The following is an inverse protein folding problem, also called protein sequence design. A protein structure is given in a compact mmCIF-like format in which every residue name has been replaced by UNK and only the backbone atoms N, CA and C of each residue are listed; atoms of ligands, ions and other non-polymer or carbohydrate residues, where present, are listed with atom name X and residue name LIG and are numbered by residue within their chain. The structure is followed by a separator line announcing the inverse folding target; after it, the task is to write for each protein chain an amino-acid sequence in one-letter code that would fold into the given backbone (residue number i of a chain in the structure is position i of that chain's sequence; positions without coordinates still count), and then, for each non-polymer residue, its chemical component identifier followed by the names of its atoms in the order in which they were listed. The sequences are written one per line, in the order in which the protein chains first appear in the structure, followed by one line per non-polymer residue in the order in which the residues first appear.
data_IF_748471589422
#
_entry.id   IF_748471589422
#
_cell.length_a   1.000
_cell.length_b   1.000
_cell.length_c   1.000
_cell.angle_alpha   90.00
_cell.angle_beta   90.00
_cell.angle_gamma   90.00
#
_symmetry.space_group_name_H-M   'P 1'
#
loop_
_entity.id
_entity.type
_entity.pdbx_description
1 polymer ?
#
# COMPACT_ATOMS: atom_id res chain seq x y z
N UNK A 1 -22.13 -20.37 -4.52
CA UNK A 1 -23.05 -19.06 -5.55
C UNK A 1 -23.73 -18.54 -5.24
N UNK A 2 -24.20 -17.29 -5.14
CA UNK A 2 -25.38 -16.48 -4.49
C UNK A 2 -26.49 -16.64 -5.39
N UNK A 3 -27.29 -16.17 -4.11
CA UNK A 3 -28.76 -16.57 -4.71
C UNK A 3 -29.21 -15.38 -5.82
N UNK A 4 -29.94 -15.51 -6.91
CA UNK A 4 -29.92 -14.57 -7.93
C UNK A 4 -30.22 -13.04 -6.76
N UNK A 5 -31.19 -13.11 -5.98
CA UNK A 5 -31.44 -12.38 -4.92
C UNK A 5 -30.62 -11.09 -3.93
N UNK A 6 -29.04 -12.66 -3.96
CA UNK A 6 -28.09 -11.55 -3.25
C UNK A 6 -27.02 -11.06 -4.06
N UNK A 7 -26.73 -11.22 -5.57
CA UNK A 7 -25.71 -10.47 -6.27
C UNK A 7 -26.98 -9.15 -6.65
N UNK A 8 -25.93 -8.14 -6.83
CA UNK A 8 -26.39 -6.73 -7.05
C UNK A 8 -25.66 -6.67 -8.26
N UNK A 9 -26.24 -5.29 -9.49
CA UNK A 9 -25.81 -5.45 -11.07
C UNK A 9 -24.71 -4.03 -10.80
N UNK A 10 -23.56 -3.96 -10.79
CA UNK A 10 -22.77 -2.79 -11.06
C UNK A 10 -22.37 -2.29 -12.00
N UNK A 11 -22.55 -0.89 -12.02
CA UNK A 11 -22.15 -0.15 -13.28
C UNK A 11 -21.32 -0.34 -14.44
N UNK A 12 -21.95 -0.58 -15.80
CA UNK A 12 -20.96 -0.93 -16.71
C UNK A 12 -19.69 -0.32 -16.97
N UNK A 13 -19.62 0.97 -16.79
CA UNK A 13 -18.67 2.10 -16.99
C UNK A 13 -17.59 1.95 -15.52
N UNK A 14 -18.09 1.36 -14.77
CA UNK A 14 -17.18 1.34 -13.47
C UNK A 14 -16.35 -0.47 -13.98
N UNK A 15 -16.85 -1.49 -14.40
CA UNK A 15 -16.47 -2.45 -14.98
C UNK A 15 -15.45 -2.52 -15.85
N UNK A 16 -15.81 -1.09 -16.96
CA UNK A 16 -14.95 -1.07 -17.93
C UNK A 16 -13.33 -0.69 -17.25
N UNK A 17 -13.78 0.45 -16.56
CA UNK A 17 -12.43 0.79 -15.88
C UNK A 17 -11.52 0.63 -15.04
N UNK A 18 -12.06 -0.68 -14.29
CA UNK A 18 -11.51 -1.66 -13.32
C UNK A 18 -10.55 -2.38 -14.22
N UNK A 19 -11.11 -3.02 -15.44
CA UNK A 19 -10.51 -3.82 -16.44
C UNK A 19 -9.34 -3.05 -17.04
N UNK A 20 -9.47 -1.82 -17.32
CA UNK A 20 -8.25 -1.02 -17.95
C UNK A 20 -7.37 -0.99 -17.10
N UNK A 21 -7.88 -0.46 -15.92
CA UNK A 21 -6.99 0.09 -14.73
C UNK A 21 -5.88 -1.60 -14.63
N UNK A 22 -6.31 -2.89 -14.50
CA UNK A 22 -5.92 -3.77 -14.12
C UNK A 22 -5.23 -4.22 -14.92
N UNK A 23 -5.54 -4.15 -16.08
CA UNK A 23 -4.51 -4.54 -17.60
C UNK A 23 -3.56 -3.24 -17.52
N UNK A 24 -3.50 -2.26 -17.33
CA UNK A 24 -2.20 -1.26 -16.54
C UNK A 24 -1.43 -2.05 -15.61
N UNK A 25 -1.65 -2.17 -14.73
CA UNK A 25 -1.14 -2.20 -13.24
C UNK A 25 -0.60 -3.77 -13.16
N UNK A 26 -1.43 -4.58 -13.57
CA UNK A 26 -0.61 -6.00 -13.78
C UNK A 26 1.06 -5.81 -14.39
N UNK A 27 0.94 -5.56 -15.67
CA UNK A 27 2.38 -5.00 -15.65
C UNK A 27 3.24 -4.30 -15.68
N UNK A 28 2.62 -3.22 -14.93
CA UNK A 28 3.51 -2.05 -14.17
C UNK A 28 4.40 -3.00 -13.15
N UNK A 29 3.38 -3.92 -11.99
CA UNK A 29 4.05 -4.58 -11.25
C UNK A 29 4.89 -5.77 -11.65
N UNK A 30 5.17 -6.20 -12.85
CA UNK A 30 5.58 -7.71 -13.37
C UNK A 30 7.13 -6.66 -13.82
N UNK A 31 7.05 -5.60 -14.82
CA UNK A 31 8.27 -4.60 -14.91
C UNK A 31 8.69 -4.41 -14.05
N UNK A 32 8.26 -3.72 -12.56
CA UNK A 32 8.84 -3.21 -11.71
C UNK A 32 10.01 -4.35 -10.96
N UNK A 33 9.12 -5.44 -11.02
CA UNK A 33 9.96 -6.47 -9.86
C UNK A 33 10.81 -6.98 -10.55
N UNK A 34 10.45 -7.13 -12.32
CA UNK A 34 11.91 -7.44 -13.04
C UNK A 34 12.73 -6.66 -13.42
N UNK A 35 12.52 -4.99 -13.29
CA UNK A 35 13.68 -3.83 -13.35
C UNK A 35 14.53 -4.10 -11.80
N UNK A 36 13.72 -4.34 -10.65
CA UNK A 36 14.35 -4.45 -9.53
C UNK A 36 15.38 -6.09 -9.16
N UNK A 37 14.92 -6.93 -9.88
CA UNK A 37 15.59 -8.11 -9.43
C UNK A 37 16.65 -8.23 -10.67
N UNK A 38 16.54 -7.67 -11.80
CA UNK A 38 17.58 -8.26 -13.34
C UNK A 38 18.36 -7.06 -13.36
N UNK A 39 17.81 -5.53 -13.25
CA UNK A 39 18.53 -4.16 -13.80
C UNK A 39 19.28 -3.88 -12.45
N UNK A 40 18.80 -3.61 -11.51
CA UNK A 40 19.69 -3.01 -10.41
C UNK A 40 20.79 -3.33 -9.57
N UNK A 41 21.86 -2.53 -9.40
CA UNK A 41 23.70 -3.22 -8.98
C UNK A 41 23.37 -4.09 -7.49
N UNK A 42 24.40 -4.76 -7.77
CA UNK A 42 24.16 -5.94 -6.64
C UNK A 42 25.00 -4.69 -5.20
N UNK A 43 25.17 -4.18 -4.91
CA UNK A 43 25.44 -3.15 -3.90
C UNK A 43 24.12 -2.59 -3.43
N UNK A 44 22.85 -3.03 -4.50
CA UNK A 44 21.67 -2.12 -3.79
C UNK A 44 20.76 -3.81 -2.85
N UNK A 45 21.66 -5.24 -2.94
CA UNK A 45 20.87 -6.09 -3.37
C UNK A 45 19.65 -6.23 -1.77
N UNK A 46 20.40 -5.52 -0.53
CA UNK A 46 19.21 -5.77 0.59
C UNK A 46 18.06 -4.89 0.58
N UNK A 47 18.68 -3.50 0.10
CA UNK A 47 16.97 -2.38 0.01
C UNK A 47 16.44 -2.94 -0.87
N UNK A 48 17.22 -3.80 -2.18
CA UNK A 48 16.00 -4.01 -3.63
C UNK A 48 15.05 -5.26 -2.09
N UNK A 49 15.55 -6.18 -1.62
CA UNK A 49 14.31 -7.41 -1.33
C UNK A 49 13.02 -6.52 -0.44
N UNK A 50 13.87 -5.59 0.25
CA UNK A 50 12.25 -4.64 1.04
C UNK A 50 11.73 -3.93 -0.02
N UNK A 51 12.27 -3.31 -0.99
CA UNK A 51 11.41 -2.82 -1.81
C UNK A 51 10.36 -3.96 -3.34
N UNK A 52 11.28 -5.04 -3.23
CA UNK A 52 10.18 -5.84 -3.73
C UNK A 52 9.21 -6.59 -2.99
N UNK A 53 9.46 -6.62 -1.82
CA UNK A 53 8.47 -6.95 -0.84
C UNK A 53 6.89 -5.95 -0.62
N UNK A 54 7.60 -4.94 -0.57
CA UNK A 54 6.23 -3.49 -0.40
C UNK A 54 5.66 -3.21 -1.80
N UNK A 55 6.25 -3.63 -3.28
CA UNK A 55 5.75 -4.03 -4.62
C UNK A 55 4.85 -5.07 -4.57
N UNK A 56 4.98 -5.66 -3.58
CA UNK A 56 4.25 -7.61 -3.77
C UNK A 56 3.37 -7.45 -3.00
N UNK A 57 3.28 -6.21 -1.70
CA UNK A 57 2.35 -6.11 -0.86
C UNK A 57 1.57 -5.58 -1.55
N UNK A 58 1.41 -4.33 -2.35
CA UNK A 58 0.92 -3.43 -3.06
C UNK A 58 -0.33 -4.62 -4.30
N UNK A 59 0.54 -5.38 -4.70
CA UNK A 59 0.13 -6.43 -5.70
C UNK A 59 -1.19 -7.15 -5.30
N UNK A 60 -0.38 -7.87 -4.03
CA UNK A 60 -1.59 -8.49 -2.96
C UNK A 60 -2.59 -7.95 -2.81
N UNK A 61 -2.30 -6.60 -2.42
CA UNK A 61 -3.90 -6.05 -1.80
C UNK A 61 -4.27 -5.59 -3.12
N UNK A 62 -3.97 -5.30 -3.82
CA UNK A 62 -4.77 -4.59 -5.44
C UNK A 62 -5.40 -5.63 -5.99
N UNK A 63 -5.13 -7.33 -6.05
CA UNK A 63 -5.62 -8.89 -6.56
C UNK A 63 -6.35 -9.22 -5.25
N UNK A 64 -6.05 -8.81 -4.36
CA UNK A 64 -7.24 -8.95 -3.09
C UNK A 64 -8.47 -8.02 -3.22
N UNK A 65 -8.33 -6.90 -3.50
CA UNK A 65 -9.47 -5.71 -3.09
C UNK A 65 -10.30 -5.75 -4.87
N UNK A 66 -9.71 -6.17 -5.80
CA UNK A 66 -10.11 -6.20 -7.15
C UNK A 66 -10.36 -7.15 -7.77
N UNK A 67 -10.13 -8.15 -6.87
CA UNK A 67 -10.77 -9.60 -7.89
C UNK A 67 -10.88 -10.67 -6.82
N UNK A 68 -10.73 -11.01 -6.08
CA UNK A 68 -11.31 -11.98 -4.53
C UNK A 68 -12.22 -11.13 -3.77
N UNK A 69 -11.92 -9.90 -3.33
CA UNK A 69 -13.23 -9.65 -2.40
C UNK A 69 -13.87 -8.65 -3.16
N UNK A 70 -13.72 -7.44 -4.31
CA UNK A 70 -14.45 -6.85 -5.40
C UNK A 70 -15.91 -6.43 -4.64
N UNK A 71 -14.97 -5.10 -3.27
CA UNK A 71 -16.06 -4.72 -2.21
C UNK A 71 -16.54 -3.44 -2.73
N UNK A 72 -17.83 -2.92 -2.43
CA UNK A 72 -18.09 -1.97 -2.65
C UNK A 72 -19.08 -0.96 -1.45
N UNK A 73 -19.08 0.08 -1.40
CA UNK A 73 -19.74 1.03 -0.07
C UNK A 73 -21.33 1.63 -0.70
N UNK A 74 -22.48 0.81 -0.02
CA UNK A 74 -23.64 1.47 -0.71
C UNK A 74 -24.56 2.16 -0.38
N UNK A 75 -23.79 3.84 -0.71
CA UNK A 75 -23.99 4.70 0.07
C UNK A 75 -25.27 5.18 -0.31
N UNK A 76 -25.74 6.02 0.68
CA UNK A 76 -25.58 6.73 1.94
C UNK A 76 -25.40 5.59 3.02
N UNK A 77 -26.62 3.91 3.17
CA UNK A 77 -26.04 3.26 4.15
C UNK A 77 -24.79 2.69 4.25
N UNK A 78 -23.80 2.74 5.21
CA UNK A 78 -22.24 2.47 5.65
C UNK A 78 -22.05 0.70 4.79
N UNK A 79 -22.93 -0.08 4.92
CA UNK A 79 -22.70 -1.20 4.61
C UNK A 79 -21.71 -1.73 3.13
N UNK A 80 -21.05 -2.82 3.80
CA UNK A 80 -19.70 -2.85 2.65
C UNK A 80 -20.43 -4.16 1.85
N UNK A 81 -20.46 -4.31 0.60
CA UNK A 81 -21.17 -5.54 0.04
C UNK A 81 -20.22 -5.87 -1.27
N UNK A 82 -19.92 -7.65 -1.48
CA UNK A 82 -19.06 -8.35 -2.50
C UNK A 82 -20.09 -8.04 -3.89
N UNK A 83 -19.23 -8.42 -4.71
CA UNK A 83 -19.52 -8.85 -5.98
C UNK A 83 -19.45 -9.90 -6.42
N UNK A 84 -17.96 -10.75 -5.76
CA UNK A 84 -17.33 -11.74 -6.57
C UNK A 84 -17.67 -12.68 -6.49
N UNK A 85 -16.97 -13.89 -6.95
CA UNK A 85 -16.48 -15.34 -6.99
C UNK A 85 -17.02 -15.75 -5.46
N UNK A 86 -16.52 -15.48 -4.78
CA UNK A 86 -16.09 -15.42 -3.42
C UNK A 86 -17.16 -14.18 -2.38
N UNK A 87 -18.16 -13.99 -3.07
CA UNK A 87 -18.99 -12.62 -1.42
C UNK A 87 -19.96 -13.32 -0.80
N UNK A 88 -20.08 -14.69 -1.43
CA UNK A 88 -20.86 -15.55 0.09
C UNK A 88 -20.05 -15.77 1.18
N UNK A 89 -18.84 -15.49 1.43
CA UNK A 89 -17.98 -15.57 2.08
C UNK A 89 -17.46 -14.31 2.84
N UNK A 90 -18.38 -12.95 2.58
CA UNK A 90 -17.34 -11.61 2.67
C UNK A 90 -17.29 -11.48 3.78
N UNK A 91 -17.92 -11.91 5.06
CA UNK A 91 -17.28 -11.67 6.40
C UNK A 91 -15.82 -12.53 6.53
N UNK A 92 -15.51 -13.21 5.86
CA UNK A 92 -14.48 -14.35 6.26
C UNK A 92 -13.42 -13.66 5.26
N UNK A 93 -14.04 -13.19 3.94
CA UNK A 93 -12.85 -12.58 3.41
C UNK A 93 -12.33 -11.22 3.75
N UNK A 94 -13.23 -10.41 4.23
CA UNK A 94 -12.96 -9.18 5.22
C UNK A 94 -11.48 -9.56 6.11
N UNK A 95 -11.63 -11.05 7.11
CA UNK A 95 -10.71 -10.94 7.80
C UNK A 95 -9.22 -11.14 7.34
N UNK A 96 -8.98 -11.15 5.90
CA UNK A 96 -7.17 -11.24 4.70
C UNK A 96 -7.22 -9.67 4.87
N UNK A 97 -8.38 -8.91 5.01
CA UNK A 97 -7.88 -7.19 4.73
C UNK A 97 -7.24 -6.82 5.68
N UNK A 98 -7.37 -6.68 6.95
CA UNK A 98 -6.27 -6.83 8.14
C UNK A 98 -4.71 -7.30 8.11
N UNK A 99 -4.58 -8.78 7.58
CA UNK A 99 -3.71 -9.36 6.90
C UNK A 99 -2.72 -8.31 5.94
N UNK A 100 -3.71 -8.33 4.84
CA UNK A 100 -2.86 -7.64 3.85
C UNK A 100 -2.33 -6.19 4.12
N UNK A 101 -3.10 -5.37 4.84
CA UNK A 101 -2.78 -4.06 5.33
C UNK A 101 -1.38 -4.27 6.52
N UNK A 102 -1.37 -5.20 7.26
CA UNK A 102 -0.29 -5.62 8.29
C UNK A 102 0.91 -5.61 7.65
N UNK A 103 0.97 -6.51 6.23
CA UNK A 103 2.15 -6.75 5.11
C UNK A 103 2.63 -5.51 4.88
N UNK A 104 1.70 -4.48 4.31
CA UNK A 104 2.08 -3.69 3.49
C UNK A 104 2.64 -2.71 4.57
N UNK A 105 1.96 -2.49 6.03
CA UNK A 105 2.47 -1.63 7.32
C UNK A 105 3.59 -1.92 7.26
N UNK A 106 4.37 -3.13 7.45
CA UNK A 106 5.56 -3.69 7.93
C UNK A 106 5.97 -3.40 7.06
N UNK A 107 6.34 -3.41 5.37
CA UNK A 107 7.06 -3.06 4.52
C UNK A 107 7.21 -2.21 3.99
N UNK A 108 6.14 -0.92 4.95
CA UNK A 108 6.46 0.54 4.92
C UNK A 108 7.46 0.58 6.08
N UNK A 109 6.97 0.24 7.29
CA UNK A 109 8.27 0.63 8.03
C UNK A 109 9.33 -0.03 7.95
N UNK A 110 9.86 -1.07 7.72
CA UNK A 110 10.95 -1.72 7.53
C UNK A 110 11.98 -1.11 6.47
N UNK A 111 11.39 -0.69 4.98
CA UNK A 111 11.98 0.64 4.33
C UNK A 111 12.42 1.77 4.94
N UNK A 112 11.58 2.62 5.41
CA UNK A 112 11.98 3.29 6.32
C UNK A 112 13.09 3.44 7.58
N UNK A 113 13.06 2.13 8.18
CA UNK A 113 13.88 2.16 9.23
C UNK A 113 15.30 1.00 8.78
N UNK A 114 15.68 0.92 7.76
CA UNK A 114 16.54 0.13 7.12
C UNK A 114 17.44 2.01 6.46
N UNK A 115 16.58 2.42 6.00
CA UNK A 115 17.18 3.64 5.43
C UNK A 115 17.78 4.85 6.80
N UNK A 116 16.96 4.28 7.78
CA UNK A 116 17.85 5.32 8.49
C UNK A 116 19.11 4.58 9.47
N UNK A 117 19.10 3.40 9.48
CA UNK A 117 20.25 2.47 9.70
C UNK A 117 21.45 2.61 9.12
N UNK A 118 20.80 2.39 7.17
CA UNK A 118 21.68 2.48 6.85
C UNK A 118 23.06 3.68 6.94
N UNK A 119 22.52 5.06 7.11
CA UNK A 119 23.20 6.09 8.18
C UNK A 119 23.23 6.65 8.92
N UNK A 120 22.66 6.25 9.78
CA UNK A 120 23.28 6.17 11.44
C UNK A 120 24.53 5.55 12.21
N UNK A 121 24.56 4.43 10.76
CA UNK A 121 26.08 3.62 11.23
C UNK A 121 27.23 5.02 10.70
N UNK A 122 26.71 5.68 10.12
CA UNK A 122 28.19 6.48 9.63
C UNK A 122 28.27 8.19 10.26
N UNK A 123 27.28 8.58 10.80
CA UNK A 123 26.99 9.66 11.66
C UNK A 123 27.41 9.04 13.40
N UNK A 124 27.65 7.84 13.69
CA UNK A 124 28.07 7.55 15.53
C UNK A 124 26.86 7.88 15.88
N UNK A 125 25.44 8.17 15.79
CA UNK A 125 24.26 8.66 16.75
C UNK A 125 23.80 7.38 17.23
N UNK A 126 24.03 8.40 18.80
CA UNK A 126 23.77 7.36 20.01
C UNK A 126 22.55 7.79 20.81
N UNK A 127 21.57 8.53 19.70
CA UNK A 127 20.58 9.32 19.87
C UNK A 127 19.19 9.00 21.05
N UNK A 128 18.48 9.17 21.85
CA UNK A 128 17.16 8.74 22.72
C UNK A 128 16.02 8.44 21.50
N UNK A 129 16.10 9.52 20.42
CA UNK A 129 14.90 9.49 19.01
C UNK A 129 15.42 8.08 18.34
N UNK A 130 16.83 7.60 17.85
CA UNK A 130 16.86 5.86 17.49
C UNK A 130 16.54 5.05 18.44
N UNK A 131 16.51 4.97 19.51
CA UNK A 131 15.82 4.58 20.83
C UNK A 131 14.27 4.15 20.76
N UNK A 132 13.51 5.64 20.24
CA UNK A 132 12.27 5.80 20.37
C UNK A 132 11.50 5.43 19.22
N UNK A 133 12.57 5.30 18.18
CA UNK A 133 12.46 4.88 16.53
C UNK A 133 12.05 2.83 17.05
N UNK A 134 13.20 2.68 17.81
CA UNK A 134 13.29 0.96 17.61
C UNK A 134 11.92 0.31 18.64
N UNK A 135 11.76 1.40 19.60
CA UNK A 135 10.55 0.98 21.05
C UNK A 135 9.25 1.12 20.11
N UNK A 136 9.40 2.16 19.63
CA UNK A 136 8.04 2.18 18.41
C UNK A 136 7.74 0.95 17.88
N UNK A 137 8.60 1.03 16.90
CA UNK A 137 8.85 -0.51 16.12
C UNK A 137 8.10 -1.63 16.52
N UNK A 138 9.01 -2.28 17.68
CA UNK A 138 9.01 -2.97 18.91
C UNK A 138 6.96 -3.19 19.50
N UNK A 139 6.89 -2.10 19.69
CA UNK A 139 5.32 -1.66 20.02
C UNK A 139 4.12 -2.05 18.91
N UNK A 140 4.81 -1.40 17.75
CA UNK A 140 3.77 -1.69 16.58
C UNK A 140 3.98 -3.50 16.16
N UNK A 141 4.58 -4.34 16.52
CA UNK A 141 4.78 -5.16 16.10
C UNK A 141 3.80 -6.25 17.34
N UNK A 142 3.93 -5.74 18.30
CA UNK A 142 3.08 -6.01 19.58
C UNK A 142 1.43 -6.15 19.22
N UNK A 143 1.56 -4.89 18.90
CA UNK A 143 -0.39 -4.23 18.46
C UNK A 143 -0.47 -5.11 17.32
N UNK A 144 -0.04 -5.52 16.01
CA UNK A 144 -0.01 -6.86 15.20
C UNK A 144 -0.52 -7.81 15.72
N UNK A 145 0.29 -8.30 16.88
CA UNK A 145 -0.26 -9.41 16.89
C UNK A 145 -1.87 -9.30 18.01
N UNK A 146 -2.25 -8.63 18.50
CA UNK A 146 -3.06 -7.73 18.93
C UNK A 146 -4.37 -7.69 18.07
N UNK A 147 -3.86 -7.14 16.58
CA UNK A 147 -4.82 -7.15 15.60
C UNK A 147 -5.46 -8.55 14.57
N UNK A 148 -4.26 -9.35 14.96
CA UNK A 148 -4.46 -10.84 14.07
C UNK A 148 -5.56 -11.09 15.26
N UNK A 149 -5.38 -10.99 16.89
CA UNK A 149 -6.51 -12.02 17.68
C UNK A 149 -7.53 -11.32 17.05
N UNK A 150 -8.08 -9.99 17.66
CA UNK A 150 -9.24 -9.45 17.30
C UNK A 150 -9.73 -9.33 16.87
N UNK A 151 -8.86 -9.45 14.87
CA UNK A 151 -9.48 -9.67 13.49
C UNK A 151 -10.35 -11.07 13.68
N UNK A 152 -9.45 -12.38 14.29
CA UNK A 152 -10.79 -13.50 14.47
C UNK A 152 -11.82 -13.23 15.65
N UNK A 153 -11.65 -12.83 16.41
CA UNK A 153 -12.39 -12.49 17.22
C UNK A 153 -13.80 -11.66 17.39
N UNK A 154 -13.81 -11.12 16.29
CA UNK A 154 -14.48 -9.98 15.68
C UNK A 154 -15.48 -10.92 14.69
N UNK A 155 -15.19 -11.52 13.94
CA UNK A 155 -15.79 -12.48 13.21
C UNK A 155 -17.01 -12.84 13.21
N UNK A 156 -17.79 -13.25 14.49
CA UNK A 156 -19.11 -13.41 14.84
C UNK A 156 -19.82 -12.17 15.10
N UNK A 157 -19.22 -11.16 15.44
CA UNK A 157 -19.87 -9.38 14.80
C UNK A 157 -20.20 -9.34 13.73
N UNK A 158 -19.25 -10.05 12.63
CA UNK A 158 -19.15 -9.59 11.33
C UNK A 158 -20.47 -10.19 10.60
N UNK A 159 -20.69 -11.58 11.17
CA UNK A 159 -21.32 -12.47 10.14
C UNK A 159 -22.52 -12.22 10.88
N UNK A 160 -22.92 -12.00 12.44
CA UNK A 160 -24.25 -12.54 12.11
C UNK A 160 -24.84 -10.88 12.85
N UNK A 161 -25.15 -10.68 11.82
CA UNK A 161 -25.63 -9.07 12.06
C UNK A 161 -27.22 -8.64 11.64
N UNK A 162 -28.10 -9.97 12.14
CA UNK A 162 -29.14 -9.53 11.45
C UNK A 162 -30.09 -8.42 12.58
N UNK A 163 -29.77 -8.39 14.13
CA UNK A 163 -30.08 -7.50 14.57
C UNK A 163 -29.78 -6.09 14.53
N UNK A 164 -28.35 -5.51 13.95
CA UNK A 164 -27.61 -4.73 14.06
C UNK A 164 -27.78 -4.43 12.49
N UNK A 165 -28.62 -5.01 11.69
CA UNK A 165 -29.29 -4.56 9.82
C UNK A 165 -30.48 -3.80 10.37
N UNK A 166 -31.52 -4.49 10.76
CA UNK A 166 -32.75 -4.26 11.44
C UNK A 166 -32.62 -2.56 12.31
N UNK A 167 -31.52 -2.46 12.86
CA UNK A 167 -31.54 -1.13 13.48
C UNK A 167 -30.75 -0.33 12.95
N UNK A 168 -30.52 -0.67 11.70
CA UNK A 168 -29.72 0.39 10.14
C UNK A 168 -30.85 0.81 9.38
N UNK A 169 -31.32 -0.41 8.99
CA UNK A 169 -32.75 -0.09 8.20
C UNK A 169 -33.77 0.64 8.67
N UNK A 170 -33.66 0.23 10.17
CA UNK A 170 -34.52 1.59 10.45
C UNK A 170 -33.91 3.24 10.61
N UNK A 171 -33.10 3.40 10.57
CA UNK A 171 -31.73 4.85 10.31
C UNK A 171 -32.00 5.05 9.32
N UNK A 172 -31.71 4.04 8.15
CA UNK A 172 -30.95 4.41 7.14
C UNK A 172 -32.39 4.32 5.70
N UNK A 173 -33.57 3.82 6.18
CA UNK A 173 -34.81 3.31 5.46
C UNK A 173 -34.72 1.81 4.91
N UNK A 174 -35.90 1.63 4.11
CA UNK A 174 -35.34 0.24 3.90
C UNK A 174 -34.78 -0.45 2.90
N UNK A 175 -34.13 -1.71 3.54
CA UNK A 175 -33.11 -2.10 2.90
C UNK A 175 -33.20 -2.63 1.37
N UNK A 176 -32.29 -2.59 0.11
CA UNK A 176 -32.37 -3.73 -1.18
C UNK A 176 -32.38 -5.52 -0.31
N UNK A 177 -33.32 -6.19 -1.00
CA UNK A 177 -32.65 -8.05 -0.78
C UNK A 177 -31.26 -8.08 -0.62
N UNK A 178 -30.81 -7.66 -1.76
CA UNK A 178 -29.43 -8.16 -1.38
C UNK A 178 -28.69 -8.00 -0.10
N UNK A 179 -28.79 -6.58 0.64
CA UNK A 179 -28.11 -6.37 1.49
C UNK A 179 -28.41 -7.20 2.87
N UNK A 180 -29.62 -8.06 2.67
CA UNK A 180 -30.03 -8.87 4.07
C UNK A 180 -28.96 -9.82 3.67
N UNK A 181 -28.23 -10.59 2.65
CA UNK A 181 -27.28 -11.40 2.97
C UNK A 181 -26.15 -11.82 2.91
N UNK A 182 -25.50 -12.95 3.33
CA UNK A 182 -24.21 -13.20 3.71
C UNK A 182 -22.81 -11.73 2.88
N UNK A 183 -23.31 -11.50 1.98
CA UNK A 183 -22.45 -10.66 1.10
C UNK A 183 -22.07 -9.04 1.53
N UNK A 184 -23.44 -9.10 2.22
CA UNK A 184 -23.00 -7.32 2.59
C UNK A 184 -23.27 -7.42 4.19
N UNK A 185 -22.35 -6.93 4.49
CA UNK A 185 -22.09 -6.62 6.01
C UNK A 185 -21.43 -5.33 6.63
N UNK A 186 -21.62 -4.81 8.15
CA UNK A 186 -21.39 -3.47 8.81
C UNK A 186 -20.48 -3.93 9.57
N UNK A 187 -19.73 -2.72 9.50
CA UNK A 187 -18.51 -2.29 10.56
C UNK A 187 -19.63 -2.16 11.96
N UNK A 188 -20.22 -3.27 12.93
CA UNK A 188 -20.90 -3.34 14.17
C UNK A 188 -20.40 -2.56 15.06
N UNK A 189 -20.07 -0.92 15.36
CA UNK A 189 -19.80 -0.49 16.61
C UNK A 189 -20.39 -0.33 17.49
N UNK A 190 -21.50 -1.18 17.66
CA UNK A 190 -22.33 -1.60 18.93
C UNK A 190 -21.70 -2.54 19.83
N UNK A 191 -21.03 -3.22 19.05
CA UNK A 191 -20.11 -4.38 19.76
C UNK A 191 -18.74 -4.29 20.47
N UNK A 192 -18.08 -4.19 21.76
CA UNK A 192 -17.17 -3.95 22.77
C UNK A 192 -16.15 -4.69 21.79
N UNK A 193 -16.39 -5.64 21.05
CA UNK A 193 -15.14 -6.29 20.41
C UNK A 193 -14.70 -5.78 19.36
N UNK A 194 -15.65 -5.67 18.50
CA UNK A 194 -15.51 -4.94 17.01
C UNK A 194 -15.21 -3.54 17.58
N UNK A 195 -15.47 -2.86 18.31
CA UNK A 195 -15.08 -1.19 18.71
C UNK A 195 -12.73 -2.00 19.33
N UNK A 196 -12.95 -2.57 20.19
CA UNK A 196 -11.71 -2.28 20.74
C UNK A 196 -10.58 -3.07 19.18
N UNK A 197 -10.96 -4.08 18.76
CA UNK A 197 -10.15 -4.56 17.10
C UNK A 197 -9.99 -2.92 16.48
N UNK A 198 -11.31 -2.34 16.26
CA UNK A 198 -10.91 -0.76 15.45
C UNK A 198 -10.49 -0.07 15.93
N UNK A 199 -9.92 0.18 17.67
CA UNK A 199 -9.23 0.78 18.56
C UNK A 199 -7.50 0.67 18.46
N UNK A 200 -7.95 -0.92 18.10
CA UNK A 200 -6.54 -1.24 17.98
C UNK A 200 -5.58 -1.41 17.01
N UNK A 201 -6.32 -1.66 15.84
CA UNK A 201 -6.08 -1.08 14.23
C UNK A 201 -5.74 0.38 14.48
N UNK A 202 -6.25 1.13 14.91
CA UNK A 202 -5.77 3.00 14.82
C UNK A 202 -4.82 2.63 15.58
N UNK A 203 -4.67 2.53 16.51
CA UNK A 203 -3.56 2.57 17.58
C UNK A 203 -1.88 1.84 17.08
N UNK A 204 -2.21 1.02 16.27
CA UNK A 204 -1.06 0.06 14.90
C UNK A 204 -0.90 0.88 13.87
N UNK A 205 -1.74 2.19 13.52
CA UNK A 205 -1.45 2.14 12.46
C UNK A 205 -0.61 3.78 12.63
N UNK A 206 -1.28 4.33 13.98
CA UNK A 206 -0.34 5.54 14.45
C UNK A 206 1.03 5.67 15.05
N UNK A 207 0.85 4.32 15.47
CA UNK A 207 2.46 3.32 15.94
C UNK A 207 3.44 3.65 14.81
N UNK A 208 2.99 2.55 13.96
CA UNK A 208 3.77 2.49 12.57
C UNK A 208 4.09 3.59 12.03
N UNK A 209 2.93 4.58 11.55
CA UNK A 209 3.04 6.09 10.94
C UNK A 209 4.46 6.64 12.11
N UNK A 210 4.06 6.78 13.37
CA UNK A 210 4.80 7.50 14.03
C UNK A 210 6.19 7.43 14.06
N UNK A 211 6.24 6.23 14.06
CA UNK A 211 7.96 5.34 13.78
C UNK A 211 8.69 5.69 12.75
N UNK A 212 7.96 5.39 11.49
CA UNK A 212 8.18 6.09 9.68
C UNK A 212 8.43 7.27 9.56
N UNK A 213 7.90 8.46 10.40
CA UNK A 213 7.81 9.76 10.61
C UNK A 213 9.44 10.23 11.45
N UNK A 214 9.52 9.27 12.45
CA UNK A 214 10.90 10.10 13.16
C UNK A 214 11.82 9.56 12.19
N UNK A 215 12.04 8.37 11.97
CA UNK A 215 12.52 7.48 11.32
C UNK A 215 13.63 8.26 10.10
N UNK A 216 12.15 9.18 9.19
CA UNK A 216 12.61 9.93 7.98
C UNK A 216 13.73 10.88 8.61
N UNK A 217 12.56 12.05 9.67
CA UNK A 217 13.54 12.40 10.28
C UNK A 217 14.78 12.66 10.43
N UNK A 218 15.29 11.44 11.39
CA UNK A 218 16.84 11.20 11.65
C UNK A 218 17.45 10.53 10.61
N UNK A 219 16.90 9.89 9.37
CA UNK A 219 17.71 10.06 8.51
C UNK A 219 18.07 11.49 7.64
N UNK A 220 17.27 12.45 7.80
CA UNK A 220 17.35 13.68 6.90
C UNK A 220 18.57 14.79 8.19
N UNK A 221 18.44 14.28 9.25
CA UNK A 221 19.39 14.82 10.37
C UNK A 221 20.99 14.56 10.33
N UNK A 222 20.92 13.14 10.02
CA UNK A 222 22.11 12.62 10.06
C UNK A 222 22.60 12.88 8.68
N UNK A 223 21.87 12.77 7.35
CA UNK A 223 22.46 13.01 6.04
C UNK A 223 23.00 14.21 5.55
N UNK A 224 22.57 15.67 6.62
CA UNK A 224 22.79 16.69 6.50
C UNK A 224 23.42 17.50 7.61
N UNK A 225 23.79 16.31 8.43
CA UNK A 225 24.99 16.24 9.58
C UNK A 225 26.29 16.81 8.75
N UNK A 226 27.12 17.86 9.42
CA UNK A 226 28.59 17.63 9.25
C UNK A 226 29.47 16.64 9.19
N UNK A 227 28.82 15.73 10.68
CA UNK A 227 29.80 14.63 11.26
C UNK A 227 30.22 13.09 10.83
N UNK A 228 29.25 13.29 9.65
CA UNK A 228 28.82 12.05 9.02
C UNK A 228 29.73 11.78 8.11
N UNK A 229 30.46 10.57 7.37
CA UNK A 229 31.68 10.14 7.31
C UNK A 229 31.29 9.53 5.76
N UNK A 230 30.31 10.05 5.02
CA UNK A 230 29.45 9.79 4.03
C UNK A 230 29.99 11.00 2.83
N UNK A 231 30.34 10.31 1.78
CA UNK A 231 30.64 10.87 0.80
C UNK A 231 29.67 11.86 -0.31
N UNK A 232 29.49 13.18 -0.60
CA UNK A 232 28.56 13.74 -1.11
C UNK A 232 28.00 13.36 -2.41
N UNK A 233 28.37 12.20 -3.16
CA UNK A 233 27.49 11.25 -3.92
C UNK A 233 26.61 10.69 -3.21
N UNK A 234 27.09 9.86 -2.52
CA UNK A 234 26.30 9.03 -0.96
C UNK A 234 25.34 9.62 -1.00
N UNK A 235 25.67 10.71 -0.18
CA UNK A 235 24.60 11.77 0.86
C UNK A 235 23.57 11.86 -0.26
N UNK A 236 23.60 12.57 -1.79
CA UNK A 236 23.05 12.52 -2.74
C UNK A 236 22.04 11.42 -2.90
N UNK A 237 22.99 10.22 -3.11
CA UNK A 237 22.10 8.95 -3.62
C UNK A 237 21.14 8.56 -2.30
N UNK A 238 21.17 9.19 -1.29
CA UNK A 238 20.38 8.24 -0.09
C UNK A 238 18.85 9.60 -0.02
N UNK A 239 19.46 10.59 -0.27
CA UNK A 239 18.61 11.86 -0.62
C UNK A 239 17.50 11.80 -1.62
N UNK A 240 18.17 11.23 -2.62
CA UNK A 240 17.07 11.12 -3.81
C UNK A 240 16.21 9.57 -3.76
N UNK A 241 16.77 8.51 -3.15
CA UNK A 241 15.89 7.24 -2.35
C UNK A 241 15.11 8.01 -1.51
N UNK A 242 14.98 8.68 -0.25
CA UNK A 242 14.32 9.20 0.73
C UNK A 242 12.89 9.98 0.02
N UNK A 243 13.40 11.03 -0.80
CA UNK A 243 12.63 11.77 -1.43
C UNK A 243 11.83 10.57 -1.92
N UNK A 244 11.98 9.88 -3.24
CA UNK A 244 11.43 8.96 -3.66
C UNK A 244 10.31 8.44 -3.12
N UNK A 245 10.66 7.93 -1.86
CA UNK A 245 9.45 7.19 -0.23
C UNK A 245 8.79 8.28 -0.18
N UNK A 246 9.39 9.23 0.30
CA UNK A 246 8.25 10.10 1.01
C UNK A 246 6.86 10.06 -0.06
N UNK A 247 7.44 10.88 -1.23
CA UNK A 247 6.51 10.51 -2.49
C UNK A 247 5.62 9.34 -2.06
N UNK A 248 5.92 8.81 -2.38
CA UNK A 248 5.32 6.99 -2.32
C UNK A 248 4.38 7.01 -1.03
N UNK A 249 5.02 7.42 -0.14
CA UNK A 249 3.84 7.22 0.92
C UNK A 249 2.99 8.31 1.52
N UNK A 250 3.23 9.86 0.76
CA UNK A 250 2.12 10.73 0.16
C UNK A 250 1.20 10.10 -0.61
N UNK A 251 1.33 9.66 -1.54
CA UNK A 251 0.36 8.63 -2.61
C UNK A 251 -0.73 7.73 -2.00
N UNK A 252 0.62 6.78 -1.02
CA UNK A 252 -0.28 6.06 -0.13
C UNK A 252 -1.52 6.68 1.05
N UNK A 253 -0.74 7.43 1.48
CA UNK A 253 -1.64 8.69 2.45
C UNK A 253 -2.90 9.11 1.87
N UNK A 254 -2.73 9.53 0.65
CA UNK A 254 -3.43 10.61 -0.33
C UNK A 254 -4.81 9.93 -0.88
N UNK A 255 -4.37 8.36 -1.02
CA UNK A 255 -4.91 7.50 -1.87
C UNK A 255 -6.02 6.48 -0.93
N UNK A 256 -5.23 6.80 0.36
CA UNK A 256 -6.09 5.98 1.23
C UNK A 256 -7.31 6.72 2.43
N UNK A 257 -6.59 7.75 2.67
CA UNK A 257 -7.04 8.96 3.30
C UNK A 257 -8.43 9.98 3.04
N UNK A 258 -8.20 10.28 1.54
CA UNK A 258 -9.11 10.81 0.83
C UNK A 258 -10.43 9.94 0.73
N UNK A 259 -10.71 8.71 0.04
CA UNK A 259 -11.35 7.93 0.03
C UNK A 259 -12.06 7.64 1.21
N UNK A 260 -11.78 7.52 2.04
CA UNK A 260 -12.32 7.12 3.90
C UNK A 260 -12.98 8.60 3.81
N UNK A 261 -12.30 9.85 4.02
CA UNK A 261 -12.97 11.17 3.91
C UNK A 261 -13.87 11.46 3.02
N UNK A 262 -13.98 10.55 2.00
CA UNK A 262 -15.53 11.06 1.07
C UNK A 262 -15.99 9.83 1.01
N UNK A 263 -16.00 9.02 1.90
CA UNK A 263 -17.06 7.76 2.40
C UNK A 263 -18.23 8.69 3.50
N UNK A 264 -17.15 9.07 4.71
CA UNK A 264 -17.73 9.93 5.99
C UNK A 264 -18.37 11.08 5.10
N UNK A 265 -18.01 12.04 4.58
CA UNK A 265 -18.66 12.67 4.12
C UNK A 265 -19.94 12.97 3.20
N UNK A 266 -20.06 11.74 2.32
CA UNK A 266 -21.58 11.48 1.67
C UNK A 266 -22.18 10.21 2.68
N UNK A 267 -21.26 9.77 3.87
CA UNK A 267 -22.95 8.96 5.19
C UNK A 267 -23.10 10.51 5.81
N UNK A 268 -22.48 11.42 5.77
CA UNK A 268 -22.45 12.64 7.21
C UNK A 268 -23.42 13.55 6.71
N UNK A 269 -22.64 14.26 5.55
CA UNK A 269 -22.94 15.56 5.62
C UNK A 269 -23.88 15.81 4.06
N UNK A 270 -23.08 14.87 2.85
CA UNK A 270 -23.68 15.11 1.69
C UNK A 270 -24.16 14.11 0.82
N UNK A 271 -25.49 13.94 1.46
CA UNK A 271 -26.31 12.63 1.11
C UNK A 271 -26.52 12.95 -1.17
N UNK A 272 -26.57 13.91 -1.23
CA UNK A 272 -26.82 14.19 -2.78
C UNK A 272 -25.34 13.66 -3.69
N UNK A 273 -24.42 13.62 -2.91
CA UNK A 273 -23.02 12.80 -3.08
C UNK A 273 -23.16 11.21 -3.50
N UNK A 274 -24.57 10.81 -2.36
CA UNK A 274 -24.62 9.64 -3.02
C UNK A 274 -25.68 9.06 -3.69
N UNK A 275 -26.33 10.06 -3.95
CA UNK A 275 -27.26 9.83 -5.13
C UNK A 275 -25.97 9.83 -6.88
N UNK A 276 -24.94 10.00 -6.79
CA UNK A 276 -23.84 10.02 -7.93
C UNK A 276 -23.74 8.11 -7.61
N UNK A 277 -24.11 7.58 -8.74
CA UNK A 277 -24.08 5.99 -8.67
C UNK A 277 -22.62 5.08 -8.68
N UNK A 278 -21.75 6.10 -9.58
CA UNK A 278 -20.10 6.28 -9.48
C UNK A 278 -19.31 6.22 -8.42
N UNK A 279 -19.79 7.33 -7.41
CA UNK A 279 -19.03 7.59 -6.33
C UNK A 279 -17.84 6.62 -5.16
N UNK A 280 -19.01 5.81 -4.99
CA UNK A 280 -18.89 4.36 -4.01
C UNK A 280 -17.40 4.44 -5.20
N UNK A 281 -17.82 3.64 -5.88
CA UNK A 281 -17.15 2.50 -6.84
C UNK A 281 -15.35 3.62 -6.88
N UNK A 282 -15.55 4.70 -7.37
CA UNK A 282 -14.19 5.54 -7.87
C UNK A 282 -13.58 5.19 -6.42
N UNK A 283 -14.07 5.68 -5.58
CA UNK A 283 -13.44 5.62 -3.91
C UNK A 283 -12.79 4.78 -3.80
N UNK A 284 -13.38 3.08 -3.99
CA UNK A 284 -12.84 1.99 -3.94
C UNK A 284 -11.99 2.14 -5.39
N UNK A 285 -11.91 2.12 -6.52
CA UNK A 285 -10.84 1.85 -6.94
C UNK A 285 -9.68 2.98 -6.61
N UNK A 286 -9.88 4.27 -6.40
CA UNK A 286 -8.67 4.56 -6.09
C UNK A 286 -7.60 4.17 -4.75
N UNK A 287 -8.34 3.54 -3.70
CA UNK A 287 -7.99 2.25 -2.90
C UNK A 287 -7.36 1.22 -3.36
N UNK A 288 -7.89 0.93 -4.52
CA UNK A 288 -7.33 -0.58 -4.95
C UNK A 288 -6.33 0.20 -5.75
N UNK A 289 -5.83 1.06 -6.80
CA UNK A 289 -5.00 1.32 -7.65
C UNK A 289 -3.83 1.97 -6.58
N UNK A 290 -3.95 2.43 -5.36
CA UNK A 290 -2.86 2.92 -4.89
C UNK A 290 -1.38 2.60 -4.60
N UNK A 291 -1.19 1.04 -4.51
CA UNK A 291 -0.09 0.18 -5.08
C UNK A 291 0.73 0.66 -6.47
N UNK A 292 0.06 0.42 -7.74
CA UNK A 292 0.46 1.16 -8.86
C UNK A 292 1.03 1.98 -9.01
N UNK A 293 0.24 3.04 -8.12
CA UNK A 293 0.03 4.40 -8.66
C UNK A 293 1.85 4.74 -7.72
N UNK A 294 1.85 4.42 -6.32
CA UNK A 294 3.07 4.51 -5.53
C UNK A 294 4.12 3.61 -6.41
N UNK A 295 4.40 2.70 -6.65
CA UNK A 295 5.27 1.75 -7.85
C UNK A 295 5.72 2.67 -8.76
N UNK A 296 4.52 3.49 -9.94
CA UNK A 296 4.91 4.19 -10.76
C UNK A 296 5.78 5.17 -10.53
N UNK A 297 5.18 5.91 -9.21
CA UNK A 297 6.07 7.51 -9.04
C UNK A 297 7.18 6.77 -8.23
N UNK A 298 7.34 5.78 -7.47
CA UNK A 298 8.58 5.47 -7.34
C UNK A 298 10.08 5.00 -8.64
N UNK A 299 9.55 5.00 -9.67
CA UNK A 299 9.84 4.20 -10.52
C UNK A 299 10.86 5.65 -11.31
N UNK A 300 9.45 6.68 -11.41
CA UNK A 300 9.37 7.85 -11.93
C UNK A 300 10.93 8.95 -10.98
N UNK A 301 10.07 9.14 -9.36
CA UNK A 301 11.02 9.69 -8.70
C UNK A 301 12.11 9.37 -8.27
N UNK A 302 12.80 8.11 -8.63
CA UNK A 302 14.23 7.58 -8.12
C UNK A 302 15.16 7.77 -9.23
N UNK A 303 16.15 8.63 -9.40
CA UNK A 303 17.41 8.36 -9.99
C UNK A 303 17.58 7.39 -10.76
N UNK A 304 18.20 5.69 -9.82
CA UNK A 304 18.47 4.97 -10.23
C UNK A 304 17.44 3.82 -10.88
N UNK A 305 16.45 4.01 -10.42
CA UNK A 305 14.88 3.19 -10.77
C UNK A 305 14.56 3.74 -12.65
N UNK A 306 14.96 5.02 -12.91
CA UNK A 306 14.09 5.89 -13.71
C UNK A 306 15.19 5.92 -15.02
N UNK A 307 16.37 5.66 -14.52
CA UNK A 307 17.39 5.27 -15.43
C UNK A 307 17.65 3.60 -15.95
N UNK A 308 17.38 3.07 -14.88
CA UNK A 308 17.10 1.48 -14.84
C UNK A 308 16.10 1.47 -16.20
N UNK A 309 14.65 2.26 -16.15
CA UNK A 309 13.49 2.12 -16.54
C UNK A 309 13.76 2.48 -18.52
N UNK A 310 13.97 3.69 -18.41
CA UNK A 310 14.83 4.41 -19.88
C UNK A 310 16.02 3.50 -20.45
N UNK A 311 16.88 2.79 -19.66
CA UNK A 311 17.52 2.13 -20.84
C UNK A 311 16.92 0.61 -21.23
N UNK A 312 15.66 0.26 -20.79
CA UNK A 312 14.65 -0.60 -21.65
C UNK A 312 14.16 -0.21 -22.62
N UNK A 313 13.44 1.30 -22.41
CA UNK A 313 12.25 1.71 -23.19
C UNK A 313 13.69 2.18 -24.85
N UNK A 314 14.78 2.49 -24.56
CA UNK A 314 16.00 2.83 -25.17
C UNK A 314 16.61 1.85 -25.70
N UNK A 315 16.32 1.42 -26.96
CA UNK A 315 16.62 0.21 -27.34
C UNK A 315 18.16 0.34 -27.48
N UNK A 316 18.82 -0.63 -27.35
CA UNK A 316 20.44 -0.86 -27.01
C UNK A 316 21.10 0.61 -28.63
N UNK A 317 21.36 0.75 -28.53
CA UNK A 317 22.04 1.99 -29.57
C UNK A 317 23.28 2.26 -29.25
N UNK A 318 23.87 1.35 -28.56
CA UNK A 318 25.26 1.54 -27.94
C UNK A 318 25.98 0.17 -28.17
N UNK A 319 25.33 -0.85 -28.21
CA UNK A 319 26.36 -1.98 -28.17
C UNK A 319 27.43 -2.17 -29.55
N UNK A 320 26.92 -1.23 -30.56
CA UNK A 320 27.80 -1.75 -31.43
C UNK A 320 28.90 -0.39 -32.25
N UNK A 321 29.52 0.53 -30.94
CA UNK A 321 30.13 1.34 -31.58
C UNK A 321 31.94 0.83 -31.03
N UNK A 322 31.88 -0.72 -30.22
CA UNK A 322 33.02 -0.49 -29.64
C UNK A 322 33.54 -2.08 -30.05
N UNK A 323 33.43 -2.33 -31.08
CA UNK A 323 34.22 -3.36 -32.07
C UNK A 323 34.82 -2.47 -33.03
N UNK A 324 35.89 -1.70 -32.67
CA UNK A 324 37.60 -0.99 -33.48
C UNK A 324 38.89 -1.33 -32.51
N UNK A 325 39.22 -2.35 -33.66
CA UNK A 325 40.32 -3.09 -32.98
C UNK A 325 41.31 -1.92 -33.56
N UNK A 326 41.94 -1.13 -32.39
CA UNK A 326 43.15 -0.52 -32.06
C UNK A 326 44.34 -1.07 -31.81
N UNK A 327 44.93 -2.11 -32.62
CA UNK A 327 46.20 -1.68 -32.61
C UNK A 327 46.96 -1.66 -31.90
N UNK A 328 48.24 -2.59 -31.46
CA UNK A 328 49.43 -2.63 -31.77
C UNK A 328 50.19 -0.78 -30.92
N UNK A 329 49.68 -1.65 -29.54
CA UNK A 329 50.73 -1.51 -28.41
C UNK A 329 52.25 -1.84 -28.60
N UNK A 330 52.79 -1.21 -29.61
CA UNK A 330 54.67 -1.84 -29.73
C UNK A 330 55.36 -1.99 -28.23
N UNK A 331 55.85 -3.28 -28.12
CA UNK A 331 56.68 -3.80 -26.75
C UNK A 331 57.84 -2.57 -26.83
N UNK A 332 57.71 -1.69 -26.40
CA UNK A 332 59.55 -0.95 -26.09
C UNK A 332 60.10 -2.11 -25.20
N UNK A 333 60.75 -2.95 -25.57
CA UNK A 333 61.89 -3.51 -25.14
C UNK A 333 63.04 -2.23 -24.61
N UNK A 334 62.97 -2.47 -23.34
CA UNK A 334 63.92 -1.35 -22.80
C UNK A 334 65.02 -2.43 -22.75
N UNK A 335 66.65 -1.76 -23.35
CA UNK A 335 67.66 -2.32 -23.27
C UNK A 335 68.14 -1.96 -21.94
#
# INVERSE_FOLDING_TARGET
MLNCSCSFEEPFGYTIVHYICTSISFPVYGLSIWILIFRTPSNFSDYRKYLVLHIFSGLLLEVYMGIIWKVTVVLPIPIMCSNSFTAEYAPIIFLFLPACLIYTGISIISLFVYRMEAVVIHASEGSIARRCVMYLRYMFFICVVFVCIFTILSYPDLKHQNEYKLKMEQRFGQFQPYMWCDNCFFFNFDSTIFKLFYVICAVTVVTGTTSATIAFGITIKCINSVRTRLSAKTKQMHRNFLISLLIAAAIHGGCILIPLLGFLWAISFVVSLSQCPYFPYILVLIIQEHGAVSTITMFLSNNLLRKALMRMLMIPESRSSNNLPSQNLQSTNIM
#
